data_IF_810394853498
#
_entry.id   IF_810394853498
#
_cell.length_a   1.000
_cell.length_b   1.000
_cell.length_c   1.000
_cell.angle_alpha   90.00
_cell.angle_beta   90.00
_cell.angle_gamma   90.00
#
_symmetry.space_group_name_H-M   'P 1'
#
loop_
_entity.id
_entity.type
_entity.pdbx_description
1 polymer ?
#
# COMPACT_ATOMS: atom_id res chain seq x y z
N UNK A 1 -2.84 21.06 -1.72
CA UNK A 1 -2.86 18.84 -1.40
C UNK A 1 -3.31 18.99 -0.22
N UNK A 2 -3.86 17.57 0.26
CA UNK A 2 -4.00 16.84 1.53
C UNK A 2 -3.27 15.33 1.51
N UNK A 3 -2.22 15.64 2.48
CA UNK A 3 -2.19 14.39 2.61
C UNK A 3 -2.80 13.13 3.23
N UNK A 4 -2.58 12.21 3.30
CA UNK A 4 -3.90 11.54 4.61
C UNK A 4 -2.61 10.30 4.14
N UNK A 5 -1.86 9.95 5.64
CA UNK A 5 -0.99 8.72 6.09
C UNK A 5 -1.52 7.73 6.80
N UNK A 6 -1.18 6.29 6.19
CA UNK A 6 -1.83 5.39 7.32
C UNK A 6 -0.74 5.47 8.63
N UNK A 7 -2.18 5.42 9.65
CA UNK A 7 -1.73 5.11 10.67
C UNK A 7 -1.48 3.88 11.94
N UNK A 8 -0.43 3.46 11.40
CA UNK A 8 0.04 2.13 11.52
C UNK A 8 0.30 1.74 13.15
N UNK A 9 0.33 3.08 13.84
CA UNK A 9 0.65 2.37 15.04
C UNK A 9 -0.23 2.91 15.93
N UNK A 10 -1.34 2.88 15.78
CA UNK A 10 -2.66 2.74 15.99
C UNK A 10 -3.58 1.17 16.07
N UNK A 11 -2.73 0.45 15.63
CA UNK A 11 -3.62 -0.93 15.45
C UNK A 11 -2.82 -1.63 17.07
N UNK A 12 -2.98 -1.98 18.07
CA UNK A 12 -2.76 -2.66 19.25
C UNK A 12 -2.15 -3.76 19.19
N UNK A 13 -2.79 -4.75 17.58
CA UNK A 13 -2.44 -5.75 17.77
C UNK A 13 -1.40 -6.15 16.83
N UNK A 14 -0.70 -4.87 15.95
CA UNK A 14 0.35 -5.05 15.31
C UNK A 14 1.78 -5.95 15.88
N UNK A 15 1.99 -5.31 16.88
CA UNK A 15 3.52 -5.62 17.47
C UNK A 15 3.25 -7.22 18.20
N UNK A 16 2.45 -7.59 18.58
CA UNK A 16 1.97 -8.93 18.80
C UNK A 16 1.82 -10.08 17.33
N UNK A 17 1.38 -9.42 16.34
CA UNK A 17 1.04 -10.26 14.86
C UNK A 17 2.53 -10.10 14.79
N UNK A 18 3.51 -9.48 14.98
CA UNK A 18 5.27 -9.98 14.15
C UNK A 18 5.67 -10.97 14.85
N UNK A 19 5.18 -11.73 16.23
CA UNK A 19 5.72 -12.18 16.83
C UNK A 19 4.65 -14.01 16.86
N UNK A 20 3.58 -13.96 16.46
CA UNK A 20 2.86 -14.76 16.12
C UNK A 20 1.75 -14.28 14.97
N UNK A 21 1.93 -14.64 13.97
CA UNK A 21 1.06 -14.31 12.45
C UNK A 21 -0.28 -14.92 12.54
N UNK A 22 0.26 -16.42 13.26
CA UNK A 22 -1.18 -17.08 12.75
C UNK A 22 -2.12 -16.69 13.89
N UNK A 23 -1.95 -16.03 15.30
CA UNK A 23 -2.71 -16.00 16.59
C UNK A 23 -3.72 -14.53 16.01
N UNK A 24 -2.81 -13.89 15.72
CA UNK A 24 -3.13 -12.33 15.58
C UNK A 24 -3.48 -11.57 14.23
N UNK A 25 -3.30 -12.66 13.08
CA UNK A 25 -3.19 -12.19 11.98
C UNK A 25 -5.15 -11.45 11.75
N UNK A 26 -6.07 -12.19 12.13
CA UNK A 26 -7.28 -11.81 12.00
C UNK A 26 -7.38 -10.27 12.60
N UNK A 27 -7.51 -10.87 13.31
CA UNK A 27 -7.31 -9.11 14.45
C UNK A 27 -6.51 -7.94 14.13
N UNK A 28 -5.41 -7.91 13.69
CA UNK A 28 -4.42 -7.29 13.23
C UNK A 28 -5.09 -6.40 11.72
N UNK A 29 -5.72 -7.36 11.10
CA UNK A 29 -6.10 -7.20 9.85
C UNK A 29 -7.11 -6.72 9.22
N UNK A 30 -8.17 -7.33 10.64
CA UNK A 30 -9.45 -6.90 10.67
C UNK A 30 -9.56 -4.87 11.43
N UNK A 31 -8.23 -4.76 12.34
CA UNK A 31 -8.11 -3.20 12.31
C UNK A 31 -7.87 -2.26 11.75
N UNK A 32 -7.14 -2.62 11.08
CA UNK A 32 -6.42 -2.23 9.65
C UNK A 32 -7.73 -1.72 8.52
N UNK A 33 -8.37 -2.71 8.54
CA UNK A 33 -9.45 -2.87 7.79
C UNK A 33 -10.42 -1.45 7.60
N UNK A 34 -10.80 -1.46 9.75
CA UNK A 34 -12.02 -0.74 10.25
C UNK A 34 -11.43 1.01 10.01
N UNK A 35 -9.81 0.68 10.31
CA UNK A 35 -9.21 2.00 10.59
C UNK A 35 -9.54 2.93 9.17
N UNK A 36 -8.90 2.02 7.99
CA UNK A 36 -8.61 2.44 6.54
C UNK A 36 -10.52 2.73 6.00
N UNK A 37 -11.13 2.61 6.47
CA UNK A 37 -12.40 2.61 6.05
C UNK A 37 -12.77 4.03 7.15
N UNK A 38 -12.70 3.83 7.91
CA UNK A 38 -13.17 5.34 9.04
C UNK A 38 -12.32 6.35 8.41
N UNK A 39 -11.02 6.35 7.61
CA UNK A 39 -10.59 7.47 6.98
C UNK A 39 -10.96 7.42 5.61
N UNK A 40 -11.42 7.17 4.61
CA UNK A 40 -12.27 6.99 4.10
C UNK A 40 -13.60 7.78 3.98
N UNK A 41 -14.55 7.71 5.03
CA UNK A 41 -15.70 8.73 5.54
C UNK A 41 -14.99 9.61 6.31
N UNK A 42 -13.73 10.18 6.93
CA UNK A 42 -13.48 11.26 7.00
C UNK A 42 -12.80 12.01 5.74
N UNK A 43 -12.57 11.21 4.47
CA UNK A 43 -12.79 12.38 3.28
C UNK A 43 -13.67 12.63 2.58
N UNK A 44 -14.59 11.85 2.56
CA UNK A 44 -15.62 12.17 2.19
C UNK A 44 -16.67 13.32 2.57
N UNK A 45 -15.72 14.19 3.88
CA UNK A 45 -16.60 14.76 4.60
C UNK A 45 -15.66 16.41 4.41
N UNK A 46 -14.52 15.97 2.85
CA UNK A 46 -13.39 16.88 2.84
C UNK A 46 -13.98 18.04 2.01
N UNK A 47 -13.77 19.01 2.08
CA UNK A 47 -14.20 20.24 1.84
C UNK A 47 -14.33 19.94 0.02
N UNK A 48 -14.92 21.00 -1.08
CA UNK A 48 -15.27 21.08 -2.39
C UNK A 48 -14.33 21.90 -2.36
N UNK A 49 -13.09 22.33 -1.84
CA UNK A 49 -11.96 23.62 -2.08
C UNK A 49 -10.60 23.03 -2.06
N UNK A 50 -10.53 21.45 -1.73
CA UNK A 50 -9.69 21.18 -1.95
C UNK A 50 -9.32 20.08 -3.47
N UNK A 51 -8.31 21.15 -4.17
CA UNK A 51 -7.75 20.71 -5.91
C UNK A 51 -7.43 19.01 -5.65
N UNK A 52 -6.79 18.72 -4.29
CA UNK A 52 -5.45 17.38 -4.48
C UNK A 52 -5.79 17.29 -3.55
N UNK A 53 -5.81 15.60 -3.19
CA UNK A 53 -6.03 14.52 -2.07
C UNK A 53 -4.83 13.10 -2.28
N UNK A 54 -3.62 13.22 -1.76
CA UNK A 54 -2.99 12.49 -1.91
C UNK A 54 -2.94 11.13 -0.55
N UNK A 55 -2.56 10.00 -0.77
CA UNK A 55 -2.79 8.81 0.24
C UNK A 55 -1.81 7.46 -0.14
N UNK A 56 -0.61 7.33 0.89
CA UNK A 56 0.49 6.81 1.01
C UNK A 56 -0.53 4.99 0.93
N UNK A 57 -1.61 4.75 0.47
CA UNK A 57 -2.37 3.76 0.80
C UNK A 57 -3.24 3.46 -0.29
N UNK A 58 -4.00 2.12 -0.89
CA UNK A 58 -4.76 2.09 -1.35
C UNK A 58 -5.65 1.26 -0.08
N UNK A 59 -7.46 1.28 -0.62
CA UNK A 59 -8.15 0.88 0.90
C UNK A 59 -8.00 -0.87 0.50
N UNK A 60 -7.45 -1.64 -0.31
CA UNK A 60 -7.20 -2.87 -1.49
C UNK A 60 -6.26 -3.44 -0.11
N UNK A 61 -5.59 -2.35 0.08
CA UNK A 61 -3.53 -2.83 0.66
C UNK A 61 -4.08 -3.45 1.51
N UNK A 62 -5.38 -3.82 2.53
CA UNK A 62 -5.07 -4.59 3.78
C UNK A 62 -5.92 -6.09 2.81
N UNK A 63 -6.64 -5.75 1.88
CA UNK A 63 -6.89 -7.48 1.57
C UNK A 63 -5.73 -8.15 0.97
N UNK A 64 -4.81 -7.37 0.50
CA UNK A 64 -3.67 -8.34 0.70
C UNK A 64 -2.73 -8.75 1.16
N UNK A 65 -2.70 -7.99 2.22
CA UNK A 65 -1.96 -8.67 3.65
C UNK A 65 -2.98 -9.71 4.31
N UNK A 66 -3.82 -9.51 3.72
CA UNK A 66 -5.33 -10.79 4.87
C UNK A 66 -4.77 -11.78 3.81
N UNK A 67 -4.87 -11.72 2.40
CA UNK A 67 -4.66 -13.12 1.74
C UNK A 67 -3.42 -13.72 2.10
N UNK A 68 -2.19 -13.31 2.60
CA UNK A 68 -1.14 -14.17 2.84
C UNK A 68 -1.43 -14.77 4.58
N UNK A 69 -1.97 -13.70 5.16
CA UNK A 69 -1.72 -13.47 6.82
C UNK A 69 -3.18 -14.33 7.33
N UNK A 70 -4.52 -14.65 6.64
CA UNK A 70 -5.29 -15.11 7.07
C UNK A 70 -5.43 -16.83 6.64
N UNK A 71 -5.77 -17.49 7.51
CA UNK A 71 -6.89 -19.01 6.86
C UNK A 71 -8.32 -18.67 6.25
N UNK A 72 -8.22 -19.77 5.67
CA UNK A 72 -9.75 -19.64 4.98
C UNK A 72 -10.80 -19.50 5.29
N UNK A 73 -10.74 -19.80 6.50
CA UNK A 73 -12.17 -19.33 7.18
C UNK A 73 -12.41 -18.06 7.88
N UNK A 74 -11.25 -17.48 8.20
CA UNK A 74 -11.16 -15.84 8.76
C UNK A 74 -11.00 -14.91 7.53
N UNK A 75 -10.69 -15.50 6.11
CA UNK A 75 -10.51 -14.61 4.83
C UNK A 75 -11.92 -14.95 4.44
N UNK A 76 -12.74 -16.18 4.67
CA UNK A 76 -14.18 -15.75 4.47
C UNK A 76 -14.59 -14.77 5.22
N UNK A 77 -14.38 -14.91 6.30
CA UNK A 77 -15.23 -13.67 7.38
C UNK A 77 -14.58 -12.42 6.59
N UNK A 78 -13.46 -12.30 6.69
CA UNK A 78 -12.84 -10.77 5.99
C UNK A 78 -13.19 -10.27 4.98
N UNK A 79 -13.69 -10.88 4.13
CA UNK A 79 -14.10 -10.89 2.67
C UNK A 79 -16.08 -10.26 2.75
N UNK A 80 -16.45 -11.05 3.77
CA UNK A 80 -17.84 -10.24 4.02
C UNK A 80 -17.99 -9.36 4.38
N UNK A 81 -17.11 -8.98 5.23
CA UNK A 81 -17.03 -7.04 6.43
C UNK A 81 -16.18 -6.65 5.29
N UNK A 82 -15.26 -6.87 4.53
CA UNK A 82 -14.92 -5.65 3.54
C UNK A 82 -15.68 -5.51 2.45
N UNK A 83 -16.16 -6.64 1.91
CA UNK A 83 -16.96 -6.37 0.75
C UNK A 83 -18.51 -5.20 1.28
N UNK A 84 -18.84 -5.46 2.72
CA UNK A 84 -19.86 -4.11 2.85
C UNK A 84 -19.20 -2.85 2.71
N UNK A 85 -18.06 -3.07 3.16
CA UNK A 85 -17.31 -1.32 3.67
C UNK A 85 -16.74 -0.79 2.09
N UNK A 86 -16.55 -1.61 1.31
CA UNK A 86 -16.08 -1.19 -0.23
C UNK A 86 -17.12 -0.54 -1.10
N UNK A 87 -18.32 -0.72 -0.87
CA UNK A 87 -19.02 -0.03 -1.30
C UNK A 87 -19.25 1.51 -1.03
N UNK A 88 -18.27 1.94 -0.32
CA UNK A 88 -18.23 3.22 0.38
C UNK A 88 -17.52 3.76 0.54
N UNK A 89 -15.96 3.49 -0.53
CA UNK A 89 -14.78 4.00 -0.51
C UNK A 89 -14.37 4.59 -1.80
N UNK A 90 -13.97 6.15 -1.71
CA UNK A 90 -13.64 6.78 -2.91
C UNK A 90 -12.82 5.99 -3.52
N UNK A 91 -13.11 6.06 -5.10
CA UNK A 91 -11.84 5.85 -5.94
C UNK A 91 -10.40 6.68 -6.20
N UNK A 92 -9.81 6.34 -6.67
CA UNK A 92 -8.34 7.25 -6.37
C UNK A 92 -8.80 7.94 -8.32
N UNK A 93 -8.27 8.54 -8.64
CA UNK A 93 -8.13 8.92 -9.88
C UNK A 93 -6.68 8.32 -10.61
N UNK A 94 -5.76 8.36 -9.92
CA UNK A 94 -4.65 8.12 -10.65
C UNK A 94 -4.11 7.14 -9.51
N UNK A 95 -3.90 5.67 -9.76
CA UNK A 95 -3.11 4.93 -8.81
C UNK A 95 -1.18 4.60 -8.78
N UNK A 96 -0.42 5.15 -8.26
CA UNK A 96 1.09 5.09 -8.52
C UNK A 96 1.88 3.70 -7.56
N UNK A 97 1.85 2.92 -8.31
CA UNK A 97 2.49 1.57 -7.57
C UNK A 97 4.29 1.83 -8.19
N UNK A 98 4.96 2.17 -6.66
CA UNK A 98 5.88 2.11 -6.44
C UNK A 98 6.72 0.77 -6.21
N UNK A 99 7.21 0.11 -7.70
CA UNK A 99 7.38 -1.16 -7.54
C UNK A 99 9.06 -1.77 -7.37
N UNK A 100 9.44 -2.26 -6.10
CA UNK A 100 10.68 -2.90 -5.74
C UNK A 100 11.05 -4.05 -6.10
N UNK A 101 12.30 -4.56 -6.11
CA UNK A 101 12.78 -6.02 -5.92
C UNK A 101 12.54 -6.21 -4.42
N UNK A 102 12.90 -7.68 -3.85
CA UNK A 102 12.70 -8.05 -2.56
C UNK A 102 14.05 -7.37 -1.77
N UNK A 103 15.31 -7.48 -2.01
CA UNK A 103 16.35 -6.99 -1.73
C UNK A 103 16.52 -5.31 -1.41
N UNK A 104 16.05 -4.75 -2.44
CA UNK A 104 15.77 -3.21 -1.82
C UNK A 104 14.68 -2.82 -1.05
N UNK A 105 13.65 -3.89 -0.63
CA UNK A 105 12.55 -3.78 0.02
C UNK A 105 12.93 -3.92 1.47
N UNK A 106 13.62 -5.15 1.24
CA UNK A 106 14.25 -5.48 3.01
C UNK A 106 15.21 -4.29 3.42
N UNK A 107 16.31 -3.79 2.41
CA UNK A 107 16.89 -2.74 2.88
C UNK A 107 16.17 -0.94 3.16
N UNK A 108 15.00 -1.03 2.39
CA UNK A 108 14.59 -0.30 2.92
C UNK A 108 13.87 -0.08 4.37
N UNK A 109 13.38 -1.38 4.93
CA UNK A 109 12.57 -2.27 6.21
C UNK A 109 13.81 -1.61 7.29
N UNK A 110 14.95 -2.08 6.75
CA UNK A 110 16.03 -2.32 7.80
C UNK A 110 16.48 0.20 7.64
N UNK A 111 16.49 0.31 6.85
CA UNK A 111 16.73 1.98 6.87
C UNK A 111 15.44 2.59 7.69
N UNK A 112 14.29 1.57 7.96
CA UNK A 112 13.25 2.52 8.29
C UNK A 112 13.07 2.41 10.06
N UNK A 113 13.71 1.30 9.91
CA UNK A 113 14.29 0.98 11.67
C UNK A 113 12.68 0.66 12.72
N UNK A 114 12.25 0.45 12.03
CA UNK A 114 11.12 0.43 13.30
C UNK A 114 11.37 -1.29 14.17
N UNK A 115 11.19 -1.03 15.09
CA UNK A 115 11.60 -2.22 16.26
C UNK A 115 10.79 -3.63 16.58
N UNK A 116 9.42 -3.19 15.57
CA UNK A 116 8.72 -4.69 15.85
C UNK A 116 8.77 -5.13 14.04
N UNK A 117 9.30 -4.82 12.95
CA UNK A 117 9.84 -5.18 12.13
C UNK A 117 11.45 -5.59 12.21
N UNK A 118 12.28 -5.97 12.86
CA UNK A 118 13.14 -6.08 12.79
C UNK A 118 13.53 -7.42 12.39
N UNK A 119 12.31 -8.67 12.91
CA UNK A 119 12.85 -10.11 12.74
C UNK A 119 11.45 -10.54 11.53
N UNK A 120 11.59 -9.70 10.56
CA UNK A 120 10.54 -9.85 9.29
C UNK A 120 11.51 -10.66 8.33
N UNK A 121 10.96 -12.09 8.10
CA UNK A 121 11.53 -12.76 7.57
C UNK A 121 11.89 -12.48 5.88
N UNK A 122 12.61 -12.64 4.88
CA UNK A 122 12.81 -11.78 3.65
C UNK A 122 11.47 -12.21 2.80
N UNK A 123 11.49 -14.03 2.95
CA UNK A 123 10.63 -14.96 2.32
C UNK A 123 8.89 -14.38 2.83
N UNK A 124 8.83 -14.03 3.57
CA UNK A 124 7.41 -13.07 3.77
C UNK A 124 7.16 -11.23 2.94
N UNK A 125 7.90 -11.15 2.94
CA UNK A 125 7.85 -9.70 1.76
C UNK A 125 8.04 -10.43 0.40
N UNK A 126 9.11 -11.43 0.02
CA UNK A 126 8.92 -11.61 -1.64
C UNK A 126 7.42 -12.65 -1.31
N UNK A 127 6.82 -12.92 -0.49
CA UNK A 127 5.45 -13.64 -0.91
C UNK A 127 4.74 -11.79 -1.36
N UNK A 128 4.70 -10.99 -0.15
CA UNK A 128 3.73 -9.93 0.04
C UNK A 128 4.08 -9.31 -1.61
N UNK A 129 5.21 -9.02 -2.13
CA UNK A 129 5.54 -8.54 -3.53
C UNK A 129 5.24 -9.09 -4.24
N UNK A 130 4.79 -10.51 -4.41
CA UNK A 130 4.61 -11.19 -5.53
C UNK A 130 2.77 -11.30 -5.92
N UNK A 131 2.27 -11.32 -4.60
CA UNK A 131 0.86 -10.67 -4.56
C UNK A 131 0.32 -9.22 -5.19
N UNK A 132 1.41 -8.12 -4.51
CA UNK A 132 1.21 -6.90 -5.09
C UNK A 132 1.05 -6.58 -6.64
N UNK A 133 2.24 -7.69 -6.97
CA UNK A 133 2.92 -7.71 -8.96
C UNK A 133 1.63 -8.07 -9.27
N UNK A 134 0.87 -9.03 -8.75
CA UNK A 134 -0.18 -10.26 -9.57
C UNK A 134 -1.06 -9.43 -9.13
N UNK A 135 -1.60 -8.37 -8.39
CA UNK A 135 -2.63 -7.20 -8.11
C UNK A 135 -2.88 -6.31 -9.24
N UNK A 136 -1.39 -5.54 -9.36
CA UNK A 136 -1.28 -4.44 -10.10
C UNK A 136 -1.42 -4.66 -11.50
N UNK A 137 -0.71 -6.36 -11.72
CA UNK A 137 -0.93 -6.46 -13.34
C UNK A 137 -1.72 -6.59 -14.02
N UNK A 138 -3.12 -6.98 -12.96
CA UNK A 138 -4.65 -7.65 -13.54
C UNK A 138 -4.83 -6.16 -12.89
N UNK A 139 -4.98 -5.17 -12.27
CA UNK A 139 -5.63 -3.79 -11.90
C UNK A 139 -6.30 -3.30 -13.61
N UNK A 140 -7.07 -2.67 -13.45
CA UNK A 140 -7.84 -1.89 -14.52
C UNK A 140 -9.08 -1.22 -14.33
N UNK A 141 -9.10 -1.10 -12.50
CA UNK A 141 -10.33 0.00 -12.35
C UNK A 141 -10.05 1.83 -12.24
N UNK A 142 -8.82 2.08 -12.35
CA UNK A 142 -8.30 3.60 -12.46
C UNK A 142 -7.01 3.34 -13.53
N UNK A 143 -6.80 4.51 -14.16
CA UNK A 143 -5.64 4.71 -14.45
C UNK A 143 -4.61 4.69 -13.31
N UNK A 144 -3.64 3.40 -13.59
CA UNK A 144 -2.04 3.09 -13.25
C UNK A 144 -0.66 3.28 -13.59
N UNK A 145 0.11 4.37 -13.42
CA UNK A 145 1.51 3.88 -13.21
C UNK A 145 2.41 3.06 -12.24
N UNK A 146 3.08 2.07 -12.90
CA UNK A 146 4.21 1.29 -12.46
C UNK A 146 5.28 2.22 -12.82
N UNK A 147 5.78 2.26 -11.47
CA UNK A 147 7.08 3.26 -10.85
C UNK A 147 8.17 1.93 -10.95
N UNK A 148 9.28 1.40 -11.64
CA UNK A 148 10.61 0.34 -10.68
C UNK A 148 11.47 1.31 -10.45
N UNK A 149 11.13 1.24 -8.87
CA UNK A 149 12.45 2.23 -8.36
C UNK A 149 13.33 1.23 -7.44
N UNK A 150 13.85 -0.02 -8.03
CA UNK A 150 14.88 -0.77 -7.37
C UNK A 150 16.29 -0.67 -7.85
N UNK A 151 16.51 0.60 -8.88
CA UNK A 151 18.05 1.20 -9.09
C UNK A 151 18.03 2.79 -8.70
N UNK A 152 16.90 3.31 -8.34
CA UNK A 152 16.87 4.58 -8.10
C UNK A 152 16.72 5.22 -6.45
N UNK A 153 17.00 6.39 -5.68
CA UNK A 153 17.24 6.91 -4.36
C UNK A 153 16.53 7.51 -4.75
N UNK A 154 15.08 8.21 -4.91
CA UNK A 154 14.50 9.59 -5.14
C UNK A 154 14.28 10.09 -3.75
N UNK A 155 14.58 9.39 -2.84
CA UNK A 155 14.82 10.19 -1.33
C UNK A 155 16.10 10.78 -1.11
N UNK A 156 17.17 10.15 -1.76
CA UNK A 156 18.60 10.84 -1.56
C UNK A 156 18.74 11.73 -2.83
N UNK A 157 18.78 11.56 -4.24
CA UNK A 157 18.88 11.70 -5.69
C UNK A 157 17.99 12.79 -5.78
N UNK A 158 17.69 14.02 -5.81
CA UNK A 158 16.60 14.73 -6.01
C UNK A 158 16.25 15.62 -8.07
N UNK A 159 17.26 14.58 -8.95
CA UNK A 159 17.20 14.11 -10.26
C UNK A 159 16.33 13.32 -9.98
N UNK A 160 15.95 11.93 -9.19
CA UNK A 160 15.52 10.53 -9.41
C UNK A 160 14.14 11.29 -9.31
N UNK A 161 13.96 12.35 -8.44
CA UNK A 161 12.47 12.30 -7.70
C UNK A 161 11.80 13.77 -8.79
N UNK A 162 12.70 14.13 -9.18
CA UNK A 162 12.04 15.53 -10.34
C UNK A 162 11.93 14.22 -11.64
N UNK A 163 12.08 13.65 -11.77
CA UNK A 163 11.98 12.77 -13.43
C UNK A 163 10.88 11.79 -12.76
N UNK A 164 10.95 11.29 -11.84
CA UNK A 164 8.87 10.72 -11.14
C UNK A 164 8.21 11.97 -11.22
N UNK A 165 8.70 13.52 -10.53
CA UNK A 165 7.46 14.23 -10.86
C UNK A 165 6.97 14.32 -12.43
N UNK A 166 8.16 15.01 -12.76
CA UNK A 166 7.90 15.04 -14.15
C UNK A 166 6.63 13.80 -15.21
N UNK A 167 6.95 12.92 -15.08
CA UNK A 167 6.00 11.93 -15.33
C UNK A 167 4.91 11.61 -14.73
N UNK A 168 4.82 12.34 -13.64
CA UNK A 168 3.10 12.05 -12.76
C UNK A 168 2.43 13.19 -13.27
N UNK A 169 3.36 14.14 -14.08
CA UNK A 169 2.43 15.80 -14.23
C UNK A 169 1.81 15.16 -15.93
N UNK A 170 2.24 13.84 -16.55
CA UNK A 170 1.42 14.23 -17.64
C UNK A 170 0.80 13.41 -17.53
N UNK A 171 -0.44 13.00 -18.65
CA UNK A 171 -1.56 12.29 -18.90
C UNK A 171 -1.19 11.38 -18.80
N UNK A 172 -1.55 10.88 -17.63
CA UNK A 172 -1.69 9.20 -17.61
C UNK A 172 -3.14 8.45 -17.74
N UNK A 173 -3.18 7.59 -18.89
CA UNK A 173 -4.46 6.91 -19.00
C UNK A 173 -4.20 5.32 -19.17
N UNK A 174 -5.12 4.82 -18.79
CA UNK A 174 -5.01 3.62 -18.64
C UNK A 174 -3.51 2.90 -18.06
N UNK A 175 -2.63 2.07 -18.42
CA UNK A 175 -1.91 1.27 -17.40
C UNK A 175 -0.39 1.73 -18.16
N UNK A 176 0.52 2.58 -17.74
CA UNK A 176 1.74 3.03 -17.94
C UNK A 176 2.82 2.30 -16.87
N UNK A 177 3.82 2.19 -17.66
CA UNK A 177 5.61 1.67 -16.89
C UNK A 177 6.37 2.95 -16.91
N UNK A 178 7.16 3.36 -16.01
CA UNK A 178 8.06 3.98 -15.95
C UNK A 178 9.33 3.38 -14.95
N UNK A 179 10.51 3.42 -16.37
CA UNK A 179 11.25 2.45 -15.53
C UNK A 179 12.85 3.44 -15.40
N UNK A 180 12.82 4.30 -15.02
CA UNK A 180 13.66 5.51 -14.68
C UNK A 180 15.34 4.79 -14.34
N UNK A 181 16.06 5.66 -15.43
CA UNK A 181 17.79 4.85 -15.59
C UNK A 181 18.36 5.18 -14.21
N UNK A 182 19.01 3.96 -13.47
CA UNK A 182 20.11 4.87 -12.68
C UNK A 182 21.05 5.57 -13.35
N UNK A 183 21.32 7.07 -12.54
CA UNK A 183 22.29 7.98 -13.26
C UNK A 183 23.71 7.54 -12.52
#
# INVERSE_FOLDING_TARGET
>A
ARLVLEEFDENPFLPDFYKDPERYGFQTQLFFLLQRYRQQQELRQVDMFQKLLLTDYMFVKDRLFASLNLNEKEMYLYDKVANLLEKNVIKPDLVIYLQADTDTLMKNISLRGRDMEKDIASEYIDALNQVYTEYFFRYQDTPLLIINTSNIDFVKNSKDLDEIINFIRQPITGKKFFNPLSN
#
